data_IF_518193382801
#
_entry.id   IF_518193382801
#
_cell.length_a   1.000
_cell.length_b   1.000
_cell.length_c   1.000
_cell.angle_alpha   90.00
_cell.angle_beta   90.00
_cell.angle_gamma   90.00
#
_symmetry.space_group_name_H-M   'P 1'
#
loop_
_entity.id
_entity.type
_entity.pdbx_description
1 polymer ?
#
# COMPACT_ATOMS: atom_id res chain seq x y z
N UNK A 1 -24.76 -12.58 41.92
CA UNK A 1 -24.20 -11.73 41.86
C UNK A 1 -22.98 -11.82 41.17
N UNK A 2 -22.91 -11.69 40.10
CA UNK A 2 -21.65 -11.33 39.09
C UNK A 2 -21.32 -10.44 38.19
N UNK A 3 -20.73 -9.55 38.53
CA UNK A 3 -20.46 -8.87 37.37
C UNK A 3 -19.52 -9.04 36.75
N UNK A 4 -19.51 -9.45 35.71
CA UNK A 4 -18.44 -9.08 34.44
C UNK A 4 -17.71 -8.24 34.54
N UNK A 5 -16.47 -7.97 34.32
CA UNK A 5 -15.70 -6.73 33.77
C UNK A 5 -16.03 -6.09 32.48
N UNK A 6 -16.21 -5.22 32.04
CA UNK A 6 -16.50 -4.42 30.70
C UNK A 6 -15.44 -4.74 30.32
N UNK A 7 -15.73 -5.32 28.85
CA UNK A 7 -14.34 -5.32 27.92
C UNK A 7 -13.33 -4.13 27.79
N UNK A 8 -11.83 -4.15 27.80
CA UNK A 8 -10.77 -2.88 28.19
C UNK A 8 -11.08 -2.30 26.72
N UNK A 9 -11.94 -0.96 26.57
CA UNK A 9 -12.30 -0.11 25.35
C UNK A 9 -11.04 0.33 24.91
N UNK A 10 -9.38 -0.07 25.55
CA UNK A 10 -8.15 0.92 25.19
C UNK A 10 -7.29 -0.18 24.47
N UNK A 11 -7.98 -1.67 23.70
CA UNK A 11 -7.18 -2.80 23.26
C UNK A 11 -7.13 -2.45 22.09
N UNK A 12 -8.39 -2.20 21.32
CA UNK A 12 -9.49 -2.69 20.10
C UNK A 12 -8.98 -1.53 19.38
N UNK A 13 -8.61 -0.24 19.68
CA UNK A 13 -8.49 0.70 19.14
C UNK A 13 -7.24 1.22 17.98
N UNK A 14 -5.85 0.35 19.14
CA UNK A 14 -4.85 0.10 18.68
C UNK A 14 -4.48 -0.31 17.32
N UNK A 15 -4.82 -1.73 17.70
CA UNK A 15 -4.37 -3.03 17.09
C UNK A 15 -4.60 -2.52 15.23
N UNK A 16 -5.60 -2.15 14.72
CA UNK A 16 -6.27 -1.40 13.75
C UNK A 16 -5.17 -0.53 12.84
N UNK A 17 -4.76 0.53 13.25
CA UNK A 17 -3.94 1.91 13.17
C UNK A 17 -2.59 0.94 12.79
N UNK A 18 -2.31 0.61 14.11
CA UNK A 18 -0.97 0.07 13.66
C UNK A 18 -0.68 -0.98 12.74
N UNK A 19 -1.38 -2.00 12.01
CA UNK A 19 -1.31 -2.48 11.24
C UNK A 19 -1.36 -2.16 9.76
N UNK A 20 -2.01 -0.62 9.65
CA UNK A 20 -1.69 0.35 8.73
C UNK A 20 -0.75 1.08 8.48
N UNK A 21 -0.69 1.60 9.43
CA UNK A 21 1.16 2.19 9.54
C UNK A 21 2.49 1.36 9.06
N UNK A 22 2.45 -0.29 9.88
CA UNK A 22 3.16 -1.32 9.29
C UNK A 22 2.88 -1.42 8.03
N UNK A 23 1.75 -1.51 7.16
CA UNK A 23 1.97 -1.62 5.73
C UNK A 23 2.50 -0.93 5.02
N UNK A 24 2.33 0.88 5.47
CA UNK A 24 2.83 1.88 4.88
C UNK A 24 4.25 2.03 4.68
N UNK A 25 4.73 1.28 6.25
CA UNK A 25 6.28 1.47 6.01
C UNK A 25 6.78 0.28 5.13
N UNK A 26 6.18 -1.25 5.26
CA UNK A 26 6.21 -1.76 4.37
C UNK A 26 6.64 -1.71 2.48
N UNK A 27 5.55 -1.20 2.33
CA UNK A 27 5.22 -0.38 0.83
C UNK A 27 6.51 0.63 0.56
N UNK A 28 6.37 1.68 1.56
CA UNK A 28 7.25 2.52 1.25
C UNK A 28 9.16 2.06 1.16
N UNK A 29 9.19 1.16 1.96
CA UNK A 29 10.92 0.20 2.15
C UNK A 29 10.66 -0.57 0.45
N UNK A 30 10.16 -0.68 0.35
CA UNK A 30 9.76 -1.38 -0.98
C UNK A 30 9.65 -0.44 -2.62
N UNK A 31 9.27 0.34 -1.84
CA UNK A 31 9.47 1.92 -3.32
C UNK A 31 10.68 1.88 -3.23
N UNK A 32 11.54 2.38 -2.26
CA UNK A 32 12.84 2.87 -2.14
C UNK A 32 13.56 1.48 -2.29
N UNK A 33 13.71 0.43 -2.43
CA UNK A 33 14.70 -0.46 -3.34
C UNK A 33 14.04 -0.82 -4.48
N UNK A 34 13.07 -0.57 -4.90
CA UNK A 34 12.77 -0.31 -6.65
C UNK A 34 13.40 0.42 -7.29
N UNK A 35 13.38 1.82 -6.43
CA UNK A 35 14.51 2.78 -7.19
C UNK A 35 15.77 2.53 -7.17
N UNK A 36 15.99 2.06 -5.97
CA UNK A 36 17.89 1.49 -6.22
C UNK A 36 17.67 0.20 -6.92
N UNK A 37 16.90 -0.81 -7.32
CA UNK A 37 17.32 -1.61 -8.52
C UNK A 37 17.23 -1.10 -9.72
N UNK A 38 16.27 0.10 -9.92
CA UNK A 38 16.20 1.08 -11.02
C UNK A 38 17.81 1.57 -11.58
N UNK A 39 18.33 2.22 -10.54
CA UNK A 39 19.67 1.92 -10.72
C UNK A 39 20.97 1.40 -10.88
N UNK A 40 20.74 0.02 -10.31
CA UNK A 40 21.52 -0.82 -10.78
C UNK A 40 20.72 -1.71 -11.99
N UNK A 41 19.95 -1.75 -12.47
CA UNK A 41 19.91 -2.37 -13.55
C UNK A 41 20.16 -1.91 -14.73
N UNK A 42 19.69 -0.14 -14.80
CA UNK A 42 20.18 0.65 -15.46
C UNK A 42 22.22 1.18 -15.84
N UNK A 43 22.56 0.73 -14.58
CA UNK A 43 24.18 0.74 -14.98
C UNK A 43 24.93 -0.60 -15.28
N UNK A 44 24.15 -1.45 -14.50
CA UNK A 44 24.50 -3.09 -15.48
C UNK A 44 24.29 -3.17 -17.08
N UNK A 45 23.09 -3.05 -17.04
CA UNK A 45 22.56 -3.15 -18.67
C UNK A 45 23.44 -2.09 -19.52
N UNK A 46 23.70 -1.02 -19.04
CA UNK A 46 25.08 -0.38 -19.69
C UNK A 46 25.78 -0.57 -21.01
N UNK A 47 25.07 -0.54 -22.40
CA UNK A 47 25.98 -1.06 -23.58
C UNK A 47 27.50 -1.04 -23.51
N UNK A 48 28.16 0.04 -22.69
CA UNK A 48 29.67 -0.03 -22.69
C UNK A 48 29.84 -0.90 -21.56
N UNK A 49 29.33 -1.53 -20.67
CA UNK A 49 29.83 -2.44 -19.89
C UNK A 49 29.85 -3.62 -19.44
N UNK A 50 28.91 -4.42 -20.54
CA UNK A 50 28.45 -5.54 -20.75
C UNK A 50 29.53 -6.23 -21.82
N UNK A 51 29.63 -5.32 -22.94
CA UNK A 51 30.83 -6.08 -23.93
C UNK A 51 30.20 -6.41 -24.82
N UNK A 52 28.62 -6.63 -24.90
CA UNK A 52 27.34 -7.58 -25.89
C UNK A 52 27.47 -5.77 -26.59
N UNK A 53 28.14 -6.10 -27.69
CA UNK A 53 27.88 -5.90 -29.10
C UNK A 53 26.53 -6.40 -29.15
N UNK A 54 25.45 -6.00 -28.64
CA UNK A 54 24.23 -6.64 -29.33
C UNK A 54 24.18 -6.55 -30.78
N UNK A 55 24.26 -6.96 -31.66
CA UNK A 55 24.01 -6.79 -33.39
C UNK A 55 22.59 -7.17 -33.15
N UNK A 56 21.54 -5.59 -33.47
CA UNK A 56 20.56 -5.72 -34.37
C UNK A 56 19.56 -5.25 -33.25
N UNK A 57 18.95 -5.42 -32.16
CA UNK A 57 18.43 -5.52 -31.56
C UNK A 57 18.31 -4.45 -29.97
N UNK A 58 18.00 -3.27 -29.53
CA UNK A 58 17.82 -2.79 -28.67
C UNK A 58 16.91 -4.03 -27.94
N UNK A 59 17.95 -4.71 -26.60
CA UNK A 59 16.77 -5.66 -26.24
C UNK A 59 15.63 -5.43 -25.95
N UNK A 60 14.55 -6.48 -26.58
CA UNK A 60 13.06 -6.16 -25.87
C UNK A 60 12.60 -6.68 -24.65
N UNK A 61 13.96 -7.79 -23.86
CA UNK A 61 13.87 -7.85 -22.33
C UNK A 61 14.37 -6.79 -21.66
N UNK A 62 15.11 -5.86 -22.24
CA UNK A 62 14.95 -4.09 -21.26
C UNK A 62 13.72 -3.47 -20.88
N UNK A 63 13.35 -3.23 -22.14
CA UNK A 63 11.92 -2.76 -22.63
C UNK A 63 10.83 -3.02 -21.44
N UNK A 64 10.92 -4.93 -21.92
CA UNK A 64 9.90 -5.67 -21.06
C UNK A 64 9.90 -4.96 -19.33
N UNK A 65 11.75 -5.36 -18.65
CA UNK A 65 12.08 -5.27 -17.76
C UNK A 65 11.67 -3.74 -16.89
N UNK A 66 11.82 -2.40 -17.93
CA UNK A 66 11.30 -0.97 -17.79
C UNK A 66 9.90 -1.02 -17.41
N UNK A 67 9.37 -1.77 -18.49
CA UNK A 67 7.81 -2.11 -18.40
C UNK A 67 7.05 -2.52 -16.86
N UNK A 68 7.63 -3.79 -16.62
CA UNK A 68 7.25 -4.93 -15.53
C UNK A 68 8.33 -3.39 -14.11
N UNK A 69 9.01 -2.93 -13.82
CA UNK A 69 9.50 -2.33 -13.15
C UNK A 69 8.51 -1.08 -12.62
N UNK A 70 8.15 -0.27 -13.89
CA UNK A 70 7.43 0.65 -13.55
C UNK A 70 5.41 0.36 -13.20
N UNK A 71 5.10 -0.70 -13.40
CA UNK A 71 4.01 -1.26 -13.09
C UNK A 71 4.15 -1.69 -11.58
N UNK A 72 5.17 -2.54 -11.06
CA UNK A 72 5.10 -2.76 -9.81
C UNK A 72 5.76 -1.64 -8.66
N UNK A 73 5.96 -0.17 -9.26
CA UNK A 73 6.39 0.49 -8.40
C UNK A 73 4.97 1.66 -8.83
N UNK A 74 4.09 1.70 -9.63
CA UNK A 74 2.78 2.29 -9.97
C UNK A 74 1.65 1.57 -8.69
N UNK A 75 2.22 0.13 -8.73
CA UNK A 75 1.16 -0.86 -7.91
C UNK A 75 1.75 -0.32 -6.66
N UNK A 76 2.94 0.08 -6.20
CA UNK A 76 3.13 0.29 -4.80
C UNK A 76 2.69 1.49 -4.35
N UNK A 77 2.61 2.82 -5.39
CA UNK A 77 2.46 3.79 -4.93
C UNK A 77 0.58 4.21 -5.07
N UNK A 78 -0.11 2.79 -5.78
CA UNK A 78 -1.24 2.80 -5.67
C UNK A 78 -1.76 2.53 -3.99
N UNK A 79 -1.20 1.50 -4.04
CA UNK A 79 -1.71 0.91 -2.85
C UNK A 79 -1.06 1.89 -1.31
N UNK A 80 -0.31 2.88 -1.62
CA UNK A 80 0.16 3.72 -0.29
C UNK A 80 -0.95 4.82 -0.57
N UNK A 81 -1.01 5.07 -1.46
CA UNK A 81 -2.38 6.27 -1.37
C UNK A 81 -3.53 5.61 -1.15
N UNK A 82 -4.15 4.33 -1.30
CA UNK A 82 -5.12 3.95 -0.52
C UNK A 82 -4.72 3.72 0.63
N UNK A 83 -3.80 3.41 0.93
CA UNK A 83 -3.33 2.79 2.91
C UNK A 83 -3.49 4.24 3.89
N UNK A 84 -3.50 5.52 2.66
CA UNK A 84 -3.10 7.08 3.44
C UNK A 84 -4.81 7.30 3.38
N UNK A 85 -5.54 7.06 2.99
CA UNK A 85 -6.67 7.17 2.71
C UNK A 85 -7.42 6.74 3.77
N UNK A 86 -7.01 5.54 3.93
CA UNK A 86 -7.91 4.45 4.84
C UNK A 86 -7.30 5.04 6.22
N UNK A 87 -6.39 5.62 6.17
CA UNK A 87 -6.02 6.17 7.75
C UNK A 87 -6.58 7.66 7.52
N UNK A 88 -6.55 8.27 6.99
CA UNK A 88 -7.74 9.80 7.00
C UNK A 88 -9.12 9.22 7.22
N UNK A 89 -9.87 8.51 6.72
CA UNK A 89 -10.88 8.46 6.53
C UNK A 89 -11.25 7.33 8.28
N UNK A 90 -9.85 6.78 8.59
CA UNK A 90 -10.16 6.18 10.15
C UNK A 90 -9.88 7.05 11.19
N UNK A 91 -9.14 8.30 11.25
CA UNK A 91 -9.17 9.57 11.77
C UNK A 91 -10.61 10.25 11.89
N UNK A 92 -11.14 10.59 10.88
CA UNK A 92 -12.15 11.47 10.53
C UNK A 92 -13.70 10.35 11.71
N UNK A 93 -13.50 9.17 11.14
CA UNK A 93 -14.50 8.15 12.01
C UNK A 93 -14.30 8.08 13.33
N UNK A 94 -13.15 7.87 13.71
CA UNK A 94 -13.11 8.40 15.44
C UNK A 94 -12.79 9.93 15.87
N UNK A 95 -12.82 10.88 15.18
CA UNK A 95 -13.27 12.26 15.13
C UNK A 95 -14.59 11.90 15.81
N UNK A 96 -15.47 11.20 14.74
CA UNK A 96 -17.32 11.24 14.85
C UNK A 96 -17.94 10.31 16.00
N UNK A 97 -16.77 9.54 16.39
CA UNK A 97 -17.65 8.71 17.34
C UNK A 97 -16.90 9.32 18.82
N UNK A 98 -15.80 10.02 18.61
CA UNK A 98 -15.60 11.34 19.76
C UNK A 98 -16.69 12.23 20.30
N UNK A 99 -16.74 12.88 19.11
CA UNK A 99 -18.70 13.67 19.43
C UNK A 99 -19.67 12.94 19.81
N UNK A 100 -19.76 11.84 19.12
CA UNK A 100 -21.23 11.23 19.44
C UNK A 100 -21.01 10.81 21.18
N UNK A 101 -19.78 10.19 21.47
CA UNK A 101 -20.17 9.37 22.39
C UNK A 101 -19.20 10.43 23.97
N UNK A 102 -19.06 11.56 23.62
CA UNK A 102 -19.05 12.70 24.50
C UNK A 102 -20.17 12.96 25.40
N UNK A 103 -20.28 12.93 26.68
CA UNK A 103 -21.02 13.17 27.70
C UNK A 103 -21.07 14.78 27.62
N UNK A 104 -22.27 15.30 27.97
CA UNK A 104 -23.71 14.73 27.81
C UNK A 104 -24.07 14.94 26.39
N UNK A 105 -23.94 13.60 25.63
CA UNK A 105 -23.96 13.56 24.21
C UNK A 105 -25.69 13.35 23.93
N UNK A 106 -26.35 14.53 23.29
CA UNK A 106 -27.61 14.36 23.04
C UNK A 106 -28.04 13.17 22.33
N UNK A 107 -29.01 12.19 22.27
CA UNK A 107 -29.16 10.91 21.49
C UNK A 107 -29.53 11.43 20.17
N UNK A 108 -30.05 12.49 19.68
CA UNK A 108 -30.46 13.10 18.72
C UNK A 108 -29.20 13.75 17.67
N UNK A 109 -28.40 14.22 17.86
CA UNK A 109 -26.63 14.19 18.27
C UNK A 109 -26.17 12.90 17.45
N UNK A 110 -26.23 12.10 18.55
CA UNK A 110 -25.99 10.61 18.55
C UNK A 110 -26.13 9.92 16.43
N UNK A 111 -27.74 10.35 16.68
CA UNK A 111 -28.28 9.45 15.77
C UNK A 111 -28.38 10.73 14.07
N UNK A 112 -28.11 11.66 14.79
CA UNK A 112 -27.68 12.81 12.81
C UNK A 112 -26.35 11.87 12.99
N UNK A 113 -25.46 11.81 13.72
CA UNK A 113 -23.68 11.72 12.89
C UNK A 113 -23.69 10.10 12.68
N UNK A 114 -24.13 9.47 13.27
CA UNK A 114 -24.14 7.79 12.60
C UNK A 114 -23.84 7.65 11.53
N UNK A 115 -24.90 8.11 10.16
CA UNK A 115 -25.02 7.67 9.11
C UNK A 115 -23.20 8.42 8.63
N UNK A 116 -23.22 9.40 8.82
CA UNK A 116 -21.67 9.95 8.30
C UNK A 116 -20.24 9.07 9.28
N UNK A 117 -20.35 8.57 10.31
CA UNK A 117 -19.49 7.86 10.87
C UNK A 117 -19.74 6.54 9.89
N UNK A 118 -20.64 5.97 9.90
CA UNK A 118 -21.01 4.53 8.83
C UNK A 118 -20.09 4.66 7.49
N UNK A 119 -20.64 5.86 6.72
CA UNK A 119 -19.68 5.62 5.64
C UNK A 119 -18.52 6.19 5.58
N UNK A 120 -17.91 6.40 6.45
CA UNK A 120 -16.76 6.66 6.66
C UNK A 120 -15.68 5.47 6.92
N UNK A 121 -16.64 4.63 7.68
CA UNK A 121 -15.91 3.70 7.74
C UNK A 121 -16.24 2.32 6.74
N UNK A 122 -16.87 2.65 5.63
CA UNK A 122 -17.18 1.72 4.62
C UNK A 122 -16.00 2.18 3.62
N UNK A 123 -15.73 3.43 3.51
CA UNK A 123 -14.45 4.31 2.54
C UNK A 123 -13.16 3.41 3.23
N UNK A 124 -13.16 3.44 4.59
CA UNK A 124 -12.02 2.65 5.13
C UNK A 124 -11.92 1.08 4.52
N UNK A 125 -12.60 0.49 4.75
CA UNK A 125 -12.88 -1.07 4.00
C UNK A 125 -12.75 -1.10 2.51
N UNK A 126 -13.20 0.01 1.81
CA UNK A 126 -12.76 0.30 0.34
C UNK A 126 -11.69 0.14 0.26
N UNK A 127 -10.57 1.55 0.50
CA UNK A 127 -9.52 1.94 0.59
C UNK A 127 -8.67 0.54 0.70
N UNK A 128 -8.91 -0.26 1.71
CA UNK A 128 -8.30 -1.76 2.42
C UNK A 128 -7.99 -2.40 1.17
N UNK A 129 -9.28 -2.50 1.10
CA UNK A 129 -9.08 -3.71 -0.39
C UNK A 129 -8.44 -3.28 -1.70
N UNK A 130 -8.86 -1.97 -2.25
CA UNK A 130 -8.33 -1.28 -3.34
C UNK A 130 -6.60 -1.65 -2.97
N UNK A 131 -6.00 -1.39 -1.45
CA UNK A 131 -4.90 -1.15 -1.11
C UNK A 131 -4.08 -2.92 -1.48
N UNK A 132 -5.15 -3.93 -1.19
CA UNK A 132 -4.73 -5.15 -0.73
C UNK A 132 -4.59 -5.81 -2.41
N UNK A 133 -5.81 -5.59 -3.37
CA UNK A 133 -5.62 -5.41 -4.94
C UNK A 133 -4.84 -4.97 -5.57
N UNK A 134 -4.05 -3.73 -4.82
CA UNK A 134 -2.60 -3.14 -5.65
C UNK A 134 -1.32 -3.96 -5.34
N UNK A 135 -1.22 -4.68 -4.05
CA UNK A 135 -0.37 -5.16 -3.91
C UNK A 135 0.18 -6.29 -4.06
N UNK A 136 -2.13 -7.12 -4.63
CA UNK A 136 -1.98 -8.53 -5.69
C UNK A 136 -1.13 -8.26 -6.79
N UNK A 137 -1.81 -7.07 -7.73
CA UNK A 137 -1.04 -6.68 -9.15
C UNK A 137 0.11 -6.51 -8.63
N UNK A 138 0.76 -6.47 -7.96
CA UNK A 138 2.19 -5.81 -7.80
C UNK A 138 3.40 -7.21 -8.05
N UNK A 139 2.68 -8.28 -7.49
CA UNK A 139 3.36 -9.38 -7.44
C UNK A 139 3.63 -9.91 -8.67
N UNK A 140 2.97 -10.03 -9.57
CA UNK A 140 3.19 -10.59 -10.50
C UNK A 140 4.50 -9.60 -11.48
N UNK A 141 4.25 -8.33 -11.51
CA UNK A 141 5.40 -7.46 -11.68
C UNK A 141 6.79 -7.14 -11.77
N UNK A 142 6.41 -8.05 -9.87
CA UNK A 142 8.34 -8.44 -9.66
C UNK A 142 8.07 -9.43 -10.10
N UNK A 143 7.59 -10.57 -10.50
CA UNK A 143 8.09 -11.74 -10.88
C UNK A 143 8.46 -11.43 -12.30
N UNK A 144 8.06 -10.92 -13.09
CA UNK A 144 8.06 -10.73 -14.09
C UNK A 144 9.58 -9.81 -15.23
N UNK A 145 10.01 -8.60 -13.83
CA UNK A 145 10.91 -8.03 -13.55
C UNK A 145 12.28 -9.02 -13.19
N UNK A 146 11.53 -10.07 -12.24
CA UNK A 146 13.01 -10.57 -11.77
C UNK A 146 13.88 -11.52 -13.11
N UNK A 147 12.51 -12.43 -13.75
CA UNK A 147 12.55 -13.27 -15.22
C UNK A 147 13.58 -12.06 -16.42
N UNK A 148 12.72 -10.77 -16.25
CA UNK A 148 13.36 -10.09 -17.45
C UNK A 148 15.16 -9.78 -17.45
N UNK A 149 14.94 -9.57 -15.83
CA UNK A 149 16.06 -9.01 -15.24
C UNK A 149 17.65 -10.17 -15.41
N UNK A 150 16.94 -11.51 -14.98
CA UNK A 150 17.67 -12.87 -15.68
C UNK A 150 18.40 -12.86 -16.72
N UNK A 151 17.76 -12.29 -17.33
CA UNK A 151 18.67 -12.24 -19.25
C UNK A 151 19.61 -11.39 -19.30
N UNK A 152 20.02 -10.60 -18.02
CA UNK A 152 21.13 -9.98 -17.92
C UNK A 152 22.12 -10.94 -17.84
N UNK A 153 22.09 -11.81 -17.48
CA UNK A 153 23.35 -12.91 -17.03
C UNK A 153 23.55 -14.21 -17.55
N UNK A 154 22.46 -14.17 -18.67
CA UNK A 154 22.23 -15.61 -19.34
C UNK A 154 22.72 -15.25 -20.89
N UNK A 155 22.69 -13.57 -21.59
CA UNK A 155 22.50 -13.13 -22.43
C UNK A 155 23.87 -12.53 -23.41
#
# INVERSE_FOLDING_TARGET
>A
PGVHPPPNAGQGASAGGDFVELAIDRIKRFSRFQAVLGNVFSLCAAPARIGLQVQGNAPWWRHRWQLHHADAARHAETALHCLHSAKSHGHAALGVFHVMLRPPSPRALAHAWAPAAEQLLRRVMDDLAMAEAAVERMRPAIVAQFFDASMLLHG
#
